data_IF_327451946398
#
_entry.id   IF_327451946398
#
_cell.length_a   1.000
_cell.length_b   1.000
_cell.length_c   1.000
_cell.angle_alpha   90.00
_cell.angle_beta   90.00
_cell.angle_gamma   90.00
#
_symmetry.space_group_name_H-M   'P 1'
#
loop_
_entity.id
_entity.type
_entity.pdbx_description
1 polymer ?
#
# COMPACT_ATOMS: atom_id res chain seq x y z
N UNK A 1 16.79 -8.01 2.50
CA UNK A 1 15.49 -7.09 2.60
C UNK A 1 15.07 -6.98 4.18
N UNK A 2 14.46 -8.59 4.64
CA UNK A 2 14.25 -8.29 6.61
C UNK A 2 15.15 -8.15 7.34
N UNK A 3 16.20 -7.65 7.32
CA UNK A 3 16.61 -7.04 8.58
C UNK A 3 16.40 -5.10 8.57
N UNK A 4 16.09 -5.06 7.24
CA UNK A 4 15.73 -3.58 7.14
C UNK A 4 13.93 -3.49 7.33
N UNK A 5 13.25 -4.19 7.34
CA UNK A 5 11.70 -4.19 7.38
C UNK A 5 11.41 -4.04 5.94
N UNK A 6 11.64 -4.15 4.96
CA UNK A 6 11.43 -3.23 3.13
C UNK A 6 10.93 -4.37 2.61
N UNK A 7 9.75 -4.69 2.08
CA UNK A 7 9.02 -5.04 0.72
C UNK A 7 9.46 -5.01 -0.20
N UNK A 8 9.20 -5.74 -1.33
CA UNK A 8 8.98 -5.31 -2.88
C UNK A 8 7.67 -4.16 -2.90
N UNK A 9 8.40 -3.04 -3.66
CA UNK A 9 7.35 -2.38 -3.87
C UNK A 9 6.99 -1.25 -2.68
N UNK A 10 7.99 -1.01 -1.78
CA UNK A 10 8.09 0.12 -0.53
C UNK A 10 8.70 1.16 -1.19
N UNK A 11 8.27 2.15 -0.96
CA UNK A 11 8.63 3.43 -0.91
C UNK A 11 9.83 3.79 -0.28
N UNK A 12 10.83 4.43 -0.53
CA UNK A 12 12.09 4.77 0.30
C UNK A 12 12.69 6.19 -0.57
N UNK A 13 12.98 6.99 0.51
CA UNK A 13 13.85 7.98 0.12
C UNK A 13 15.61 7.48 0.39
N UNK A 14 16.08 8.10 -0.39
CA UNK A 14 17.59 7.95 -1.00
C UNK A 14 17.93 9.24 -0.76
N UNK A 15 19.14 9.56 0.13
CA UNK A 15 20.28 10.29 0.29
C UNK A 15 21.60 9.98 0.08
N UNK A 16 22.30 10.73 -0.04
CA UNK A 16 24.15 10.61 0.07
C UNK A 16 24.42 11.65 1.03
N UNK A 17 25.17 10.69 1.80
CA UNK A 17 25.73 11.27 3.01
C UNK A 17 27.17 11.00 2.92
N UNK A 18 28.21 11.75 3.21
CA UNK A 18 29.49 11.31 3.85
C UNK A 18 29.94 10.03 2.58
N UNK A 19 29.81 10.29 1.34
CA UNK A 19 30.07 9.28 0.69
C UNK A 19 29.62 7.74 0.76
N UNK A 20 28.25 7.42 1.32
CA UNK A 20 27.76 6.44 1.84
C UNK A 20 26.00 6.95 1.34
N UNK A 21 25.37 5.52 1.32
CA UNK A 21 23.87 5.66 0.37
C UNK A 21 23.17 5.57 1.78
N UNK A 22 21.76 6.52 2.62
CA UNK A 22 20.90 6.33 2.91
C UNK A 22 19.70 6.24 2.66
N UNK A 23 19.26 5.01 3.11
CA UNK A 23 17.95 4.62 2.15
C UNK A 23 16.87 4.41 3.76
N UNK A 24 16.02 5.23 3.95
CA UNK A 24 14.76 5.82 4.71
C UNK A 24 13.90 5.16 4.36
N UNK A 25 13.13 4.54 4.59
CA UNK A 25 11.59 4.03 4.31
C UNK A 25 11.09 5.17 4.61
N UNK A 26 10.07 4.97 3.84
CA UNK A 26 9.12 6.40 3.65
C UNK A 26 7.73 5.64 4.68
N UNK A 27 7.63 6.38 5.98
CA UNK A 27 6.00 5.20 6.60
C UNK A 27 4.93 5.61 6.06
N UNK A 28 4.05 4.52 5.75
CA UNK A 28 3.31 4.74 5.24
C UNK A 28 2.67 5.29 6.13
N UNK A 29 1.40 5.91 5.66
CA UNK A 29 0.14 6.91 6.72
C UNK A 29 0.06 5.98 7.67
N UNK A 30 0.00 6.25 9.21
CA UNK A 30 -1.09 5.12 9.97
C UNK A 30 -1.98 5.52 10.11
N UNK A 31 -3.34 4.67 9.44
CA UNK A 31 -4.92 5.33 9.43
C UNK A 31 -5.29 4.72 10.74
N UNK A 32 -6.44 5.72 11.44
CA UNK A 32 -6.74 4.83 12.61
C UNK A 32 -8.43 4.59 11.44
N UNK A 33 -9.08 3.63 12.21
CA UNK A 33 -9.94 2.88 11.72
C UNK A 33 -11.39 4.15 12.06
N UNK A 34 -11.02 4.86 13.33
CA UNK A 34 -12.18 5.48 13.43
C UNK A 34 -12.53 6.61 12.47
N UNK A 35 -11.00 7.34 11.72
CA UNK A 35 -11.08 8.03 10.76
C UNK A 35 -11.28 8.02 9.12
N UNK A 36 -10.78 6.30 9.36
CA UNK A 36 -11.20 6.04 7.50
C UNK A 36 -13.11 6.22 8.05
N UNK A 37 -13.40 5.41 9.27
CA UNK A 37 -15.43 5.44 8.98
C UNK A 37 -15.81 6.98 9.18
N UNK A 38 -15.43 7.50 9.86
CA UNK A 38 -15.58 9.14 9.90
C UNK A 38 -15.70 9.85 8.72
N UNK A 39 -14.52 9.37 7.32
CA UNK A 39 -14.78 9.73 5.95
C UNK A 39 -15.55 9.30 5.06
N UNK A 40 -16.54 8.48 5.97
CA UNK A 40 -17.65 7.58 4.88
C UNK A 40 -18.72 8.96 4.85
N UNK A 41 -19.07 9.10 3.34
CA UNK A 41 -20.27 9.93 2.84
C UNK A 41 -20.98 9.39 1.72
N UNK A 42 -23.00 9.53 2.06
CA UNK A 42 -23.51 9.11 1.24
C UNK A 42 -22.83 9.41 -0.90
N UNK A 43 -21.94 10.14 -0.37
CA UNK A 43 -21.32 10.36 -2.02
C UNK A 43 -20.16 9.75 -2.55
N UNK A 44 -19.54 9.22 -1.44
CA UNK A 44 -18.24 8.03 -1.76
C UNK A 44 -18.28 6.50 -1.51
N UNK A 45 -19.63 6.20 -1.04
CA UNK A 45 -20.02 4.80 -0.90
C UNK A 45 -20.01 4.18 -2.21
N UNK A 46 -18.90 3.48 -2.35
CA UNK A 46 -19.22 2.74 -3.48
C UNK A 46 -19.88 1.88 -3.59
N UNK A 47 -20.62 1.69 -4.72
CA UNK A 47 -21.63 0.02 -4.78
C UNK A 47 -20.46 -1.15 -4.96
N UNK A 48 -21.51 -2.23 -4.80
CA UNK A 48 -20.55 -3.45 -5.09
C UNK A 48 -20.29 -3.82 -6.32
N UNK A 49 -18.74 -4.13 -6.76
CA UNK A 49 -18.36 -4.41 -7.90
C UNK A 49 -18.23 -5.54 -8.20
N UNK A 50 -18.89 -6.70 -9.22
CA UNK A 50 -18.75 -7.93 -9.80
C UNK A 50 -17.08 -8.49 -10.04
N UNK A 51 -16.37 -9.60 -9.75
CA UNK A 51 -15.44 -9.56 -10.12
C UNK A 51 -15.50 -10.00 -11.99
N UNK A 52 -16.64 -10.44 -12.00
CA UNK A 52 -16.56 -10.66 -13.50
C UNK A 52 -16.81 -12.31 -13.77
N UNK A 53 -17.06 -13.00 -14.94
CA UNK A 53 -16.85 -14.10 -15.10
C UNK A 53 -15.41 -14.50 -14.74
N UNK A 54 -14.83 -16.31 -14.59
CA UNK A 54 -13.81 -16.48 -14.58
C UNK A 54 -13.21 -16.51 -16.06
N UNK A 55 -12.19 -15.95 -16.23
CA UNK A 55 -11.22 -15.80 -17.72
C UNK A 55 -10.20 -16.97 -17.68
N UNK A 56 -9.65 -17.13 -16.58
CA UNK A 56 -8.43 -18.27 -17.57
C UNK A 56 -8.86 -19.70 -17.21
N UNK A 57 -7.84 -20.60 -17.83
CA UNK A 57 -8.31 -22.14 -18.06
C UNK A 57 -7.74 -22.62 -17.65
N UNK A 58 -7.24 -22.70 -16.22
CA UNK A 58 -7.01 -23.53 -15.34
C UNK A 58 -7.28 -24.68 -15.34
N UNK A 59 -7.02 -26.34 -15.66
CA UNK A 59 -7.69 -27.26 -14.96
C UNK A 59 -7.53 -27.21 -13.51
N UNK A 60 -8.18 -27.57 -13.07
CA UNK A 60 -8.18 -28.39 -11.42
C UNK A 60 -7.96 -29.38 -11.35
#
# INVERSE_FOLDING_TARGET
>A
MQKAALSVDDTVEIAVEEGRIIITPVKAVEYSLENLLAGITPENIHEKVDFGARTGKELI
#
